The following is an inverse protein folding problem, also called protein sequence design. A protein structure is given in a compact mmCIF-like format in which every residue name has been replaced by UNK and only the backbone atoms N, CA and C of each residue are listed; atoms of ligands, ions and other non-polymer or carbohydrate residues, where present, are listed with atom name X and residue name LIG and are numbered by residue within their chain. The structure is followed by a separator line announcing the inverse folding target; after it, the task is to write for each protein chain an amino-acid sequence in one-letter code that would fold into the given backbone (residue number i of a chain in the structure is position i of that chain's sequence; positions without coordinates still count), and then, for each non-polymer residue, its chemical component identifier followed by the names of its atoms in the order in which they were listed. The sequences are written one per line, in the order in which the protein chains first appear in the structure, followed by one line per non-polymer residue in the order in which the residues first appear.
data_IF_091165395237
#
_entry.id   IF_091165395237
#
_cell.length_a   1.000
_cell.length_b   1.000
_cell.length_c   1.000
_cell.angle_alpha   90.00
_cell.angle_beta   90.00
_cell.angle_gamma   90.00
#
_symmetry.space_group_name_H-M   'P 1'
#
loop_
_entity.id
_entity.type
_entity.pdbx_description
1 polymer ?
#
# COMPACT_ATOMS: atom_id res chain seq x y z
N UNK A 1 -1.05 -7.97 10.17
CA UNK A 1 -2.26 -7.75 9.78
C UNK A 1 -3.25 -8.96 9.80
N UNK A 2 -4.56 -8.53 9.33
CA UNK A 2 -5.85 -9.11 9.48
C UNK A 2 -5.51 -9.97 8.24
N UNK A 3 -5.56 -9.29 6.97
CA UNK A 3 -4.89 -9.93 6.00
C UNK A 3 -4.26 -11.41 5.96
N UNK A 4 -3.03 -11.28 6.78
CA UNK A 4 -1.67 -12.21 6.62
C UNK A 4 -2.89 -13.65 7.64
N UNK A 5 -3.26 -12.94 8.13
CA UNK A 5 -4.22 -14.53 9.37
C UNK A 5 -4.49 -15.49 7.97
N UNK A 6 -5.53 -14.60 7.29
CA UNK A 6 -6.57 -15.25 6.18
C UNK A 6 -5.86 -15.66 4.87
N UNK A 7 -4.53 -15.34 4.71
CA UNK A 7 -3.61 -15.88 3.68
C UNK A 7 -2.98 -16.91 3.59
N UNK A 8 -2.97 -17.75 2.04
CA UNK A 8 -2.13 -18.30 2.03
C UNK A 8 -0.69 -17.96 0.92
N UNK A 9 0.43 -19.11 0.88
CA UNK A 9 1.03 -19.05 -0.04
C UNK A 9 0.30 -18.37 -1.69
N UNK A 10 0.56 -17.75 -2.60
CA UNK A 10 -0.07 -17.26 -3.34
C UNK A 10 -0.99 -16.26 -3.48
N UNK A 11 -1.49 -15.92 -2.33
CA UNK A 11 -2.59 -15.38 -2.29
C UNK A 11 -1.55 -14.01 -2.61
N UNK A 12 -3.11 -12.80 -3.71
CA UNK A 12 -2.48 -11.34 -3.62
C UNK A 12 -3.25 -10.67 -2.69
N UNK A 13 -2.59 -9.74 -2.36
CA UNK A 13 -3.14 -8.62 -1.52
C UNK A 13 -3.03 -7.44 -2.36
N UNK A 14 -3.84 -6.33 -2.34
CA UNK A 14 -4.19 -5.11 -2.90
C UNK A 14 -4.81 -4.12 -1.98
N UNK A 15 -4.07 -3.01 -2.10
CA UNK A 15 -4.33 -1.88 -1.06
C UNK A 15 -4.59 -0.81 -1.99
N UNK A 16 -5.50 -0.23 -2.18
CA UNK A 16 -5.96 1.42 -2.94
C UNK A 16 -5.41 2.61 -2.24
N UNK A 17 -5.69 3.30 -2.80
CA UNK A 17 -5.24 4.92 -2.83
C UNK A 17 -3.75 4.65 -1.75
N UNK A 18 -3.03 4.35 -2.37
CA UNK A 18 -1.69 4.70 -1.69
C UNK A 18 -0.56 5.71 -1.72
N UNK A 19 -1.27 6.42 -2.88
CA UNK A 19 -0.45 7.41 -3.49
C UNK A 19 -0.50 9.07 -2.56
N UNK A 20 -1.85 8.82 -2.54
CA UNK A 20 -2.84 10.32 -1.79
C UNK A 20 -2.06 11.67 -2.47
N UNK A 21 -2.31 11.95 -4.16
CA UNK A 21 -1.68 12.48 -4.81
C UNK A 21 -0.58 13.47 -4.56
N UNK A 22 0.51 12.04 -4.13
CA UNK A 22 1.44 12.82 -3.35
C UNK A 22 2.24 12.58 -2.23
N UNK A 23 1.34 13.02 -1.72
CA UNK A 23 0.88 13.15 -0.25
C UNK A 23 1.64 12.07 0.98
N UNK A 24 1.92 10.95 0.33
CA UNK A 24 2.55 9.94 0.76
C UNK A 24 3.32 10.07 1.20
N UNK A 25 4.63 10.99 0.61
CA UNK A 25 6.10 11.84 0.95
C UNK A 25 6.10 12.57 1.83
N UNK A 26 5.29 13.31 2.06
CA UNK A 26 5.23 14.42 2.76
C UNK A 26 5.09 14.31 4.53
N UNK A 27 6.52 14.32 5.04
CA UNK A 27 6.68 14.03 6.30
C UNK A 27 5.90 14.92 7.08
N UNK A 28 5.86 15.97 7.25
CA UNK A 28 4.63 17.15 8.18
C UNK A 28 3.48 16.91 8.20
N UNK A 29 2.76 16.70 7.01
CA UNK A 29 1.14 15.86 7.23
C UNK A 29 0.96 15.11 8.42
N UNK A 30 -0.44 15.10 8.79
CA UNK A 30 -0.99 14.60 9.84
C UNK A 30 -2.43 14.00 9.55
N UNK A 31 -2.22 13.90 8.04
CA UNK A 31 -3.96 13.40 7.43
C UNK A 31 -3.86 11.81 7.49
N UNK A 32 -4.71 10.89 8.12
CA UNK A 32 -4.30 9.56 8.89
C UNK A 32 -4.31 8.88 7.65
N UNK A 33 -5.16 9.10 6.58
CA UNK A 33 -5.14 8.50 5.27
C UNK A 33 -3.85 8.13 4.59
N UNK A 34 -3.14 9.56 5.33
CA UNK A 34 -1.88 9.38 4.53
C UNK A 34 -0.56 8.74 5.45
N UNK A 35 -0.82 8.93 6.63
CA UNK A 35 -0.13 7.76 7.94
C UNK A 35 -0.47 6.43 7.70
N UNK A 36 -2.01 6.49 6.98
CA UNK A 36 -2.38 4.89 6.63
C UNK A 36 -1.56 4.29 5.97
N UNK A 37 -1.52 4.98 4.53
CA UNK A 37 -0.69 4.92 3.27
C UNK A 37 0.95 4.58 3.38
N UNK A 38 1.29 5.36 4.67
CA UNK A 38 2.73 5.01 4.95
C UNK A 38 2.90 3.75 5.61
N UNK A 39 1.93 3.64 6.41
CA UNK A 39 2.00 2.22 7.26
C UNK A 39 1.38 1.00 6.53
N UNK A 40 1.18 1.08 5.30
CA UNK A 40 0.92 0.04 4.58
C UNK A 40 2.79 -0.08 3.79
N UNK A 41 2.81 0.71 3.14
CA UNK A 41 4.34 0.45 2.32
C UNK A 41 5.12 0.50 3.23
N UNK A 42 5.32 0.56 4.51
CA UNK A 42 5.99 0.10 5.53
C UNK A 42 6.03 -1.21 6.53
N UNK A 43 4.59 -1.66 6.04
CA UNK A 43 4.10 -3.28 6.91
C UNK A 43 4.81 -4.38 5.45
N UNK A 44 4.26 -4.08 4.20
CA UNK A 44 4.61 -4.15 3.26
C UNK A 44 6.11 -4.85 2.89
N UNK A 45 7.15 -3.54 3.14
CA UNK A 45 8.46 -3.34 3.31
C UNK A 45 9.19 -4.57 4.21
N UNK A 46 8.74 -4.25 5.09
CA UNK A 46 9.53 -5.06 6.51
C UNK A 46 8.79 -6.49 7.02
N UNK A 47 7.75 -6.93 6.16
CA UNK A 47 7.05 -8.70 6.02
C UNK A 47 7.77 -9.01 5.55
N UNK A 48 8.57 -10.51 5.58
CA UNK A 48 9.65 -11.10 4.68
C UNK A 48 8.54 -12.01 3.91
N UNK A 49 7.72 -12.34 4.32
CA UNK A 49 6.63 -13.18 3.10
C UNK A 49 5.78 -12.90 2.45
N UNK A 50 6.26 -10.73 2.42
CA UNK A 50 5.73 -10.34 1.79
C UNK A 50 6.33 -10.03 -0.08
N UNK A 51 6.49 -10.26 -0.89
CA UNK A 51 6.90 -9.67 -1.93
C UNK A 51 5.77 -9.16 -3.52
N UNK A 52 6.43 -7.47 -2.94
CA UNK A 52 5.26 -6.49 -3.04
C UNK A 52 5.58 -5.61 -3.98
N UNK A 53 5.10 -4.24 -4.59
CA UNK A 53 5.69 -3.18 -5.55
C UNK A 53 4.03 -2.07 -4.87
N UNK A 54 4.17 -0.85 -6.03
CA UNK A 54 3.23 0.00 -6.00
C UNK A 54 3.29 0.38 -7.42
N UNK A 55 1.79 0.76 -8.13
CA UNK A 55 1.74 1.19 -9.38
C UNK A 55 0.84 2.55 -9.09
N UNK A 56 1.77 3.08 -9.36
CA UNK A 56 0.88 5.37 -9.70
C UNK A 56 0.04 4.63 -10.65
N UNK A 57 -1.02 5.60 -10.64
CA UNK A 57 -2.14 5.84 -11.85
C UNK A 57 -2.86 7.12 -12.02
N UNK A 58 -2.87 7.63 -13.18
CA UNK A 58 -3.77 8.66 -13.48
C UNK A 58 -4.75 8.27 -14.67
N UNK A 59 -6.08 9.60 -14.26
CA UNK A 59 -7.25 9.17 -14.95
C UNK A 59 -8.04 9.98 -14.75
N UNK A 60 -9.49 9.34 -14.66
CA UNK A 60 -10.64 10.26 -14.60
C UNK A 60 -10.94 10.75 -13.32
N UNK A 61 -10.07 9.90 -12.32
CA UNK A 61 -9.74 9.51 -11.17
C UNK A 61 -8.72 10.40 -10.26
N UNK A 62 -7.95 11.33 -11.34
CA UNK A 62 -7.03 11.93 -10.53
C UNK A 62 -6.05 11.48 -10.34
N UNK A 63 -4.77 11.56 -9.89
CA UNK A 63 -3.37 11.19 -9.53
C UNK A 63 -3.88 10.09 -8.04
N UNK A 64 -3.23 8.85 -8.01
CA UNK A 64 -3.34 8.22 -7.17
C UNK A 64 -2.36 7.13 -7.39
N UNK A 65 -2.45 6.09 -6.71
CA UNK A 65 -2.14 4.70 -6.86
C UNK A 65 -2.73 3.47 -6.16
N UNK A 66 -1.92 2.23 -6.20
CA UNK A 66 -2.35 0.84 -5.59
C UNK A 66 -0.85 0.01 -5.18
N UNK A 67 -1.12 -0.57 -3.91
CA UNK A 67 -0.13 -1.60 -3.90
C UNK A 67 -0.71 -3.13 -3.92
N UNK A 68 0.06 -3.94 -4.76
CA UNK A 68 -0.03 -5.03 -4.35
C UNK A 68 0.82 -5.64 -4.02
N UNK A 69 1.18 -7.03 -3.54
CA UNK A 69 1.85 -7.61 -2.70
C UNK A 69 1.47 -9.25 -2.95
N UNK A 70 2.53 -10.45 -2.99
CA UNK A 70 2.08 -11.61 -3.05
C UNK A 70 2.59 -12.02 -1.82
N UNK A 71 1.80 -13.02 -1.16
CA UNK A 71 2.24 -14.09 -0.09
C UNK A 71 3.22 -15.01 -0.37
N UNK A 72 4.40 -15.26 -0.42
CA UNK A 72 5.25 -16.24 -0.38
C UNK A 72 5.21 -17.52 0.18
#
# INVERSE_FOLDING_TARGET
SWAMRLSRPGTAIVCDNVIRDGDVVNEDGRDANVEGARAAFSFIGSEKRLDGTAIQTVGAKGYDGFAIAIVE
#
